data_IF_620917636478
#
_entry.id   IF_620917636478
#
_cell.length_a   1.000
_cell.length_b   1.000
_cell.length_c   1.000
_cell.angle_alpha   90.00
_cell.angle_beta   90.00
_cell.angle_gamma   90.00
#
_symmetry.space_group_name_H-M   'P 1'
#
loop_
_entity.id
_entity.type
_entity.pdbx_description
1 polymer ?
#
# COMPACT_ATOMS: atom_id res chain seq x y z
N UNK A 1 3.93 15.29 -25.87
CA UNK A 1 5.35 15.57 -24.97
C UNK A 1 6.03 14.33 -24.74
N UNK A 2 7.53 13.96 -25.06
CA UNK A 2 8.42 12.85 -24.97
C UNK A 2 7.87 12.88 -23.63
N UNK A 3 7.44 11.83 -22.79
CA UNK A 3 7.62 11.26 -21.59
C UNK A 3 8.49 10.98 -21.22
N UNK A 4 9.88 10.44 -21.83
CA UNK A 4 11.07 10.86 -21.41
C UNK A 4 11.74 12.02 -20.58
N UNK A 5 10.93 12.95 -21.14
CA UNK A 5 11.27 14.41 -19.74
C UNK A 5 10.57 14.27 -18.77
N UNK A 6 9.46 13.52 -18.29
CA UNK A 6 9.31 13.56 -17.31
C UNK A 6 9.93 12.15 -16.12
N UNK A 7 10.30 11.07 -16.81
CA UNK A 7 10.81 10.38 -16.21
C UNK A 7 12.05 9.77 -17.28
N UNK A 8 13.12 10.46 -17.30
CA UNK A 8 14.46 9.89 -18.05
C UNK A 8 14.93 8.38 -17.94
N UNK A 9 15.01 8.18 -16.86
CA UNK A 9 15.09 6.76 -16.53
C UNK A 9 13.74 5.73 -17.49
N UNK A 10 12.33 6.07 -17.29
CA UNK A 10 11.28 5.40 -17.62
C UNK A 10 11.55 4.63 -18.57
N UNK A 11 11.84 5.49 -20.13
CA UNK A 11 12.00 5.18 -21.47
C UNK A 11 13.27 4.23 -21.47
N UNK A 12 14.39 4.34 -20.85
CA UNK A 12 15.47 3.79 -21.11
C UNK A 12 15.26 2.41 -20.04
N UNK A 13 14.94 2.54 -19.43
CA UNK A 13 14.96 1.15 -17.91
C UNK A 13 13.60 0.58 -18.08
N UNK A 14 12.93 0.71 -18.77
CA UNK A 14 11.96 -0.19 -18.91
C UNK A 14 11.20 -1.16 -17.92
N UNK A 15 11.37 -2.13 -18.04
CA UNK A 15 10.64 -3.59 -16.99
C UNK A 15 11.27 -3.32 -15.70
N UNK A 16 12.50 -2.98 -16.00
CA UNK A 16 13.20 -3.15 -14.52
C UNK A 16 13.28 -1.95 -13.90
N UNK A 17 13.10 -0.67 -14.30
CA UNK A 17 12.69 0.45 -13.70
C UNK A 17 11.51 1.03 -12.94
N UNK A 18 10.14 0.11 -13.87
CA UNK A 18 9.30 -0.16 -12.52
C UNK A 18 9.75 -1.14 -11.82
N UNK A 19 10.16 -2.15 -11.60
CA UNK A 19 10.36 -3.18 -10.80
C UNK A 19 11.17 -2.56 -9.62
N UNK A 20 12.07 -1.59 -9.99
CA UNK A 20 13.15 -0.56 -8.96
C UNK A 20 12.15 0.35 -8.55
N UNK A 21 11.69 0.88 -8.79
CA UNK A 21 10.39 1.66 -8.18
C UNK A 21 9.36 1.09 -7.63
N UNK A 22 9.04 0.34 -8.03
CA UNK A 22 7.51 -0.18 -7.24
C UNK A 22 7.89 -1.15 -5.59
N UNK A 23 9.36 -1.35 -6.40
CA UNK A 23 10.18 -2.08 -4.95
C UNK A 23 10.34 -1.05 -3.51
N UNK A 24 11.44 -0.32 -4.32
CA UNK A 24 11.88 1.17 -3.19
C UNK A 24 10.86 2.22 -2.94
N UNK A 25 9.74 2.10 -3.94
CA UNK A 25 8.37 2.95 -3.58
C UNK A 25 7.61 2.28 -2.22
N UNK A 26 7.74 1.11 -2.24
CA UNK A 26 6.93 0.23 -1.38
C UNK A 26 7.10 -0.26 -0.05
N UNK A 27 8.90 0.17 -0.19
CA UNK A 27 9.57 -0.25 0.98
C UNK A 27 10.07 0.56 2.43
N UNK A 28 9.69 1.79 1.84
CA UNK A 28 9.57 2.52 2.75
C UNK A 28 8.01 3.16 3.16
N UNK A 29 8.39 2.93 4.47
CA UNK A 29 6.96 2.99 5.00
C UNK A 29 6.14 4.18 5.73
N UNK A 30 4.93 4.35 5.29
CA UNK A 30 4.26 5.33 5.46
C UNK A 30 4.71 6.24 4.76
N UNK A 31 5.25 6.14 3.37
CA UNK A 31 6.08 7.79 2.53
C UNK A 31 4.96 7.08 1.20
N UNK A 32 4.11 7.83 1.30
CA UNK A 32 3.25 7.75 -0.32
C UNK A 32 4.58 8.01 -1.49
N UNK A 33 4.78 6.63 -1.91
CA UNK A 33 5.50 6.77 -3.16
C UNK A 33 4.59 5.88 -4.24
N UNK A 34 4.54 6.99 -5.37
CA UNK A 34 3.29 6.51 -6.35
C UNK A 34 3.94 5.95 -6.78
N UNK A 35 4.32 4.69 -6.81
CA UNK A 35 4.43 3.84 -7.89
C UNK A 35 3.78 3.73 -9.26
N UNK A 36 2.23 3.92 -8.59
CA UNK A 36 1.04 3.27 -9.32
C UNK A 36 1.23 4.69 -10.94
N UNK A 37 1.36 5.58 -10.67
CA UNK A 37 1.40 6.65 -11.26
C UNK A 37 2.78 6.21 -12.84
N UNK A 38 3.47 5.62 -12.43
CA UNK A 38 4.59 5.10 -13.21
C UNK A 38 4.04 3.84 -13.77
N UNK A 39 3.44 3.23 -13.54
CA UNK A 39 2.58 1.71 -13.89
C UNK A 39 1.86 2.24 -14.88
N UNK A 40 0.40 2.97 -14.45
CA UNK A 40 -0.14 3.95 -15.06
C UNK A 40 0.03 4.43 -16.60
N UNK A 41 1.29 5.39 -16.47
CA UNK A 41 1.77 6.01 -17.69
C UNK A 41 2.58 5.15 -18.48
N UNK A 42 3.31 4.04 -17.87
CA UNK A 42 3.55 2.61 -19.01
C UNK A 42 2.52 1.84 -19.12
N UNK A 43 1.77 1.79 -18.79
CA UNK A 43 0.59 1.24 -19.61
C UNK A 43 0.01 1.27 -20.85
N UNK A 44 0.16 3.33 -20.56
CA UNK A 44 -0.35 3.90 -21.84
C UNK A 44 0.53 3.77 -23.43
N UNK A 45 -0.16 2.96 -24.40
CA UNK A 45 0.00 2.86 -25.38
C UNK A 45 0.63 1.27 -25.31
N UNK A 46 0.96 0.99 -26.99
CA UNK A 46 1.71 -0.48 -26.94
C UNK A 46 2.77 -1.04 -27.08
N UNK A 47 3.86 0.08 -26.24
CA UNK A 47 5.14 -0.43 -25.76
C UNK A 47 5.87 -1.72 -25.07
N UNK A 48 4.60 -1.66 -24.14
CA UNK A 48 5.00 -2.89 -23.27
C UNK A 48 3.96 -3.99 -22.90
N UNK A 49 4.19 -4.84 -22.84
CA UNK A 49 2.95 -5.96 -22.33
C UNK A 49 2.34 -5.85 -20.81
N UNK A 50 0.78 -5.68 -21.06
CA UNK A 50 0.07 -5.42 -20.04
C UNK A 50 -0.09 -6.06 -18.74
N UNK A 51 0.19 -7.59 -19.26
CA UNK A 51 0.28 -8.19 -18.07
C UNK A 51 1.76 -8.37 -16.90
N UNK A 52 2.71 -8.45 -18.02
CA UNK A 52 4.08 -8.26 -17.32
C UNK A 52 4.24 -7.25 -16.84
N UNK A 53 3.93 -6.05 -17.06
CA UNK A 53 3.76 -4.61 -16.28
C UNK A 53 3.06 -4.96 -15.06
N UNK A 54 1.82 -5.32 -14.55
CA UNK A 54 1.04 -5.73 -13.88
C UNK A 54 1.31 -6.54 -12.76
N UNK A 55 2.52 -7.49 -13.36
CA UNK A 55 2.72 -8.67 -12.76
C UNK A 55 4.32 -8.23 -12.25
N UNK A 56 4.78 -7.95 -13.04
CA UNK A 56 6.23 -7.25 -12.07
C UNK A 56 6.25 -6.29 -11.21
N UNK A 57 5.16 -5.14 -11.21
CA UNK A 57 5.00 -4.51 -10.40
C UNK A 57 3.91 -4.98 -9.08
N UNK A 58 3.13 -5.81 -9.22
CA UNK A 58 2.61 -6.59 -7.83
C UNK A 58 4.00 -7.19 -7.08
N UNK A 59 4.31 -8.39 -7.77
CA UNK A 59 5.61 -9.32 -7.45
C UNK A 59 6.34 -8.58 -6.82
N UNK A 60 7.08 -7.11 -7.06
CA UNK A 60 8.30 -6.46 -6.59
C UNK A 60 7.47 -5.28 -5.17
N UNK A 61 6.28 -4.87 -5.88
CA UNK A 61 5.32 -4.10 -4.78
C UNK A 61 5.47 -4.66 -3.85
N UNK A 62 5.10 -6.36 -3.33
CA UNK A 62 4.88 -7.08 -2.88
C UNK A 62 5.73 -7.55 -1.53
N UNK A 63 7.28 -8.00 -2.62
CA UNK A 63 8.28 -8.13 -1.80
C UNK A 63 9.16 -7.25 -0.72
N UNK A 64 8.36 -6.19 -1.31
CA UNK A 64 9.07 -4.72 -0.61
C UNK A 64 8.33 -5.07 0.81
N UNK A 65 6.82 -4.75 0.79
CA UNK A 65 5.82 -5.26 2.22
C UNK A 65 6.19 -6.54 2.48
N UNK A 66 6.39 -7.30 2.45
CA UNK A 66 7.06 -8.81 3.13
C UNK A 66 8.09 -8.30 3.78
N UNK A 67 9.14 -7.73 3.59
CA UNK A 67 10.64 -6.89 4.46
C UNK A 67 9.95 -5.86 5.36
N UNK A 68 8.80 -5.05 5.41
CA UNK A 68 8.26 -4.03 6.23
C UNK A 68 7.47 -4.79 7.01
N UNK A 69 6.70 -5.65 6.49
CA UNK A 69 6.28 -6.98 7.77
C UNK A 69 6.93 -7.87 8.39
N UNK A 70 7.73 -7.87 8.06
CA UNK A 70 8.78 -8.73 8.88
C UNK A 70 9.29 -8.22 9.93
N UNK A 71 10.16 -6.90 9.28
CA UNK A 71 10.61 -5.70 10.45
C UNK A 71 9.44 -5.73 11.34
N UNK A 72 8.81 -5.27 11.04
CA UNK A 72 7.24 -5.21 12.24
C UNK A 72 6.92 -6.15 13.05
N UNK A 73 7.33 -7.72 12.27
CA UNK A 73 7.09 -8.85 13.22
C UNK A 73 8.03 -9.22 14.24
N UNK A 74 9.23 -8.46 13.98
CA UNK A 74 10.52 -8.85 14.80
C UNK A 74 10.74 -7.67 15.85
N UNK A 75 9.96 -6.44 15.46
CA UNK A 75 9.74 -5.37 16.19
C UNK A 75 8.94 -5.37 17.19
N UNK A 76 7.71 -6.55 17.66
CA UNK A 76 7.13 -7.12 18.74
C UNK A 76 8.13 -6.73 19.63
N UNK A 77 9.36 -7.87 19.62
CA UNK A 77 10.24 -8.18 20.84
C UNK A 77 10.90 -7.20 21.56
N UNK A 78 10.44 -5.96 21.01
CA UNK A 78 11.25 -4.61 21.67
C UNK A 78 10.14 -4.13 22.26
N UNK A 79 9.16 -4.64 22.06
CA UNK A 79 7.67 -3.81 23.19
C UNK A 79 7.57 -4.08 24.22
N UNK A 80 7.58 -2.90 25.51
CA UNK A 80 7.24 -3.42 26.51
C UNK A 80 5.99 -4.15 26.80
N UNK A 81 5.63 -4.89 28.10
CA UNK A 81 4.72 -5.87 28.23
C UNK A 81 3.77 -4.89 28.31
N UNK A 82 3.49 -3.86 28.79
CA UNK A 82 2.25 -3.03 29.23
C UNK A 82 2.12 -2.64 27.52
N UNK A 83 2.50 -2.27 26.48
CA UNK A 83 2.49 -2.09 25.06
C UNK A 83 2.21 -3.32 24.73
N UNK A 84 2.06 -4.32 24.53
CA UNK A 84 2.25 -5.75 24.42
C UNK A 84 0.64 -6.10 24.90
N UNK A 85 0.28 -5.87 26.24
CA UNK A 85 -0.85 -6.45 26.38
C UNK A 85 -2.37 -5.37 25.96
N UNK A 86 -2.06 -3.81 25.79
CA UNK A 86 -2.95 -2.84 24.82
C UNK A 86 -3.19 -3.65 23.90
N UNK A 87 -1.95 -4.46 22.94
CA UNK A 87 -2.27 -4.79 21.53
C UNK A 87 -3.02 -6.72 21.68
N UNK A 88 -3.46 -6.94 22.78
CA UNK A 88 -4.12 -8.29 22.65
C UNK A 88 -5.95 -8.01 22.25
N UNK A 89 -6.50 -7.36 22.15
CA UNK A 89 -7.48 -6.72 21.47
C UNK A 89 -7.47 -6.78 19.75
N UNK A 90 -6.25 -6.30 19.49
CA UNK A 90 -5.99 -5.91 18.71
C UNK A 90 -5.66 -7.31 17.58
N UNK A 91 -4.97 -8.20 18.10
CA UNK A 91 -4.44 -9.64 18.12
C UNK A 91 -5.59 -10.74 17.40
N UNK A 92 -6.57 -10.53 18.34
CA UNK A 92 -7.62 -11.19 18.07
C UNK A 92 -8.66 -11.09 17.26
N UNK A 93 -8.35 -9.25 16.53
CA UNK A 93 -9.48 -8.77 15.15
C UNK A 93 -8.39 -9.86 14.29
N UNK A 94 -7.03 -9.20 14.15
CA UNK A 94 -6.32 -9.22 13.32
C UNK A 94 -6.23 -11.24 12.83
N UNK A 95 -6.36 -12.06 13.32
CA UNK A 95 -6.40 -13.84 13.47
C UNK A 95 -7.33 -13.68 12.74
N UNK A 96 -8.66 -13.45 12.99
CA UNK A 96 -10.17 -13.41 12.36
C UNK A 96 -10.17 -12.50 10.82
N UNK A 97 -9.39 -11.47 10.81
CA UNK A 97 -9.98 -10.36 9.76
C UNK A 97 -8.77 -10.49 8.82
N UNK A 98 -7.21 -10.18 9.47
CA UNK A 98 -5.78 -10.06 9.05
C UNK A 98 -5.67 -10.34 7.23
N UNK A 99 -6.21 -11.08 6.98
CA UNK A 99 -6.37 -11.68 5.52
C UNK A 99 -7.37 -10.59 4.92
N UNK A 100 -8.28 -10.59 5.27
CA UNK A 100 -9.07 -9.17 3.94
C UNK A 100 -8.75 -8.00 4.07
N UNK A 101 -8.35 -7.34 5.80
CA UNK A 101 -7.64 -6.30 5.89
C UNK A 101 -6.28 -6.30 5.48
N UNK A 102 -5.28 -7.29 4.77
CA UNK A 102 -4.27 -6.82 4.29
C UNK A 102 -4.76 -6.86 2.66
N UNK A 103 -5.28 -7.55 2.02
CA UNK A 103 -5.40 -7.59 0.61
C UNK A 103 -6.74 -6.22 0.34
N UNK A 104 -7.47 -6.03 1.06
CA UNK A 104 -8.23 -4.51 0.66
C UNK A 104 -7.48 -3.50 0.97
N UNK A 105 -6.04 -3.22 2.12
CA UNK A 105 -5.47 -2.43 1.87
C UNK A 105 -4.39 -2.43 0.56
N UNK A 106 -4.07 -3.70 -0.12
CA UNK A 106 -3.18 -3.92 -1.15
C UNK A 106 -4.14 -3.17 -2.34
N UNK A 107 -5.33 -3.71 -2.07
CA UNK A 107 -6.21 -3.55 -3.45
C UNK A 107 -6.64 -2.30 -3.74
N UNK A 108 -6.47 -1.26 -2.99
CA UNK A 108 -6.56 -0.16 -3.04
C UNK A 108 -5.18 0.83 -2.94
N UNK A 109 -4.94 2.16 -3.18
CA UNK A 109 -4.15 2.82 -3.65
C UNK A 109 -4.10 3.74 -2.14
N UNK A 110 -4.48 3.39 -0.81
CA UNK A 110 -4.28 3.62 0.04
C UNK A 110 -3.19 3.11 0.87
N UNK A 111 -2.47 4.05 1.76
CA UNK A 111 -1.35 4.15 2.43
C UNK A 111 -1.19 2.36 3.01
N UNK A 112 -1.09 1.66 2.35
CA UNK A 112 -1.03 -0.08 3.30
C UNK A 112 -0.47 -0.23 4.60
N UNK A 113 0.88 0.25 4.53
CA UNK A 113 1.65 0.39 5.91
C UNK A 113 0.83 0.38 7.46
N UNK A 114 -0.45 1.35 7.50
CA UNK A 114 -1.45 1.34 8.35
C UNK A 114 -1.86 0.11 8.70
N UNK A 115 -2.15 -0.62 8.03
CA UNK A 115 -2.64 -2.33 8.28
C UNK A 115 -1.44 -3.10 8.32
N UNK A 116 -0.62 -3.15 7.31
CA UNK A 116 0.50 -4.07 7.46
C UNK A 116 1.84 -3.92 9.04
N UNK A 117 2.07 -2.78 9.13
CA UNK A 117 2.66 -3.13 10.19
C UNK A 117 2.24 -3.07 11.72
N UNK A 118 0.82 -2.76 11.76
CA UNK A 118 0.14 -3.32 13.00
C UNK A 118 -0.09 -4.99 12.78
N UNK A 119 0.04 -5.48 11.38
CA UNK A 119 -0.56 -6.77 11.14
C UNK A 119 0.90 -7.75 11.89
N UNK A 120 1.71 -7.23 11.48
CA UNK A 120 3.70 -7.46 11.56
C UNK A 120 3.92 -7.62 13.15
N UNK A 121 3.36 -6.54 13.93
CA UNK A 121 3.30 -6.14 15.20
C UNK A 121 2.16 -7.42 16.00
N UNK A 122 1.29 -7.63 15.44
CA UNK A 122 0.34 -8.75 16.07
C UNK A 122 0.41 -10.35 15.59
N UNK A 123 1.87 -10.15 15.49
CA UNK A 123 2.54 -11.35 14.87
C UNK A 123 1.26 -12.73 13.86
N UNK A 124 0.77 -12.20 12.82
CA UNK A 124 -0.19 -12.39 11.89
C UNK A 124 0.63 -13.37 10.92
N UNK A 125 -0.07 -14.19 10.86
CA UNK A 125 0.60 -15.44 9.73
C UNK A 125 1.18 -15.13 8.47
N UNK A 126 2.85 -15.10 8.16
CA UNK A 126 3.52 -14.34 6.98
C UNK A 126 2.62 -14.75 5.64
N UNK A 127 2.39 -16.25 5.03
CA UNK A 127 1.98 -16.72 4.36
C UNK A 127 1.01 -16.46 3.94
N UNK A 128 -0.39 -16.29 5.37
CA UNK A 128 -1.77 -15.26 4.45
C UNK A 128 -1.45 -14.08 4.34
N UNK A 129 -0.75 -13.32 5.21
CA UNK A 129 -0.26 -11.88 4.73
C UNK A 129 0.33 -12.21 3.35
N UNK A 130 1.38 -12.57 2.93
CA UNK A 130 1.83 -12.93 1.55
C UNK A 130 0.37 -12.99 0.71
N UNK A 131 0.23 -14.08 0.50
CA UNK A 131 -0.59 -14.34 -0.29
C UNK A 131 -2.26 -13.63 -0.50
N UNK A 132 -2.69 -12.84 0.84
CA UNK A 132 -3.85 -11.55 0.77
C UNK A 132 -3.29 -10.73 0.18
N UNK A 133 -1.93 -10.04 0.47
CA UNK A 133 -1.00 -8.86 -0.03
C UNK A 133 -0.78 -8.70 -1.65
N UNK A 134 0.04 -10.03 -2.04
CA UNK A 134 -0.24 -10.48 -3.44
C UNK A 134 -1.45 -10.32 -4.76
N UNK A 135 -2.62 -11.50 -3.77
CA UNK A 135 -3.56 -10.55 -4.80
C UNK A 135 -4.12 -9.32 -4.64
N UNK A 136 -4.21 -8.65 -3.69
CA UNK A 136 -4.51 -7.58 -3.27
C UNK A 136 -3.68 -6.84 -4.37
N UNK A 137 -2.24 -6.82 -4.85
CA UNK A 137 -2.02 -5.84 -5.36
C UNK A 137 -1.80 -6.42 -7.35
N UNK A 138 -2.43 -7.45 -7.14
CA UNK A 138 -2.46 -7.82 -8.87
C UNK A 138 -3.98 -7.31 -9.09
N UNK A 139 -4.57 -7.26 -8.01
CA UNK A 139 -6.20 -6.59 -8.56
C UNK A 139 -5.63 -5.12 -8.55
N UNK A 140 -4.97 -4.42 -7.94
CA UNK A 140 -4.90 -3.13 -7.89
C UNK A 140 -3.91 -2.61 -9.23
N UNK A 141 -3.10 -3.76 -9.56
CA UNK A 141 -2.27 -3.23 -10.96
C UNK A 141 -2.93 -3.67 -12.26
N UNK A 142 -3.67 -4.75 -12.00
CA UNK A 142 -4.36 -4.57 -13.16
C UNK A 142 -5.29 -3.92 -13.46
N UNK A 143 -5.78 -3.40 -12.58
CA UNK A 143 -7.31 -2.20 -12.49
C UNK A 143 -6.63 -0.80 -13.19
N UNK A 144 -5.54 -0.80 -12.36
CA UNK A 144 -4.51 0.64 -13.04
C UNK A 144 -3.98 -0.06 -14.71
N UNK A 145 -3.55 -0.83 -15.01
CA UNK A 145 -2.55 -1.43 -16.37
C UNK A 145 -3.94 -1.35 -16.68
N UNK A 146 -5.22 -1.72 -16.96
CA UNK A 146 -6.06 -1.66 -17.67
C UNK A 146 -7.22 -0.43 -17.89
N UNK A 147 -7.09 0.23 -16.85
CA UNK A 147 -7.79 1.44 -16.79
C UNK A 147 -7.17 2.24 -17.85
N UNK A 148 -5.90 2.68 -17.09
CA UNK A 148 -4.96 3.40 -18.23
C UNK A 148 -5.11 2.84 -19.53
N UNK A 149 -4.61 1.72 -20.15
CA UNK A 149 -4.66 1.51 -21.61
C UNK A 149 -5.88 1.81 -21.81
N UNK A 150 -7.21 1.32 -21.59
CA UNK A 150 -8.28 1.61 -22.39
C UNK A 150 -8.94 2.45 -21.91
N UNK A 151 -8.86 3.67 -20.79
CA UNK A 151 -9.75 4.58 -20.97
C UNK A 151 -8.79 5.95 -21.25
N UNK A 152 -7.29 4.96 -21.63
CA UNK A 152 -6.07 6.19 -22.74
C UNK A 152 -5.73 7.28 -21.62
N UNK A 153 -5.46 8.41 -22.63
CA UNK A 153 -5.17 9.32 -21.75
C UNK A 153 -5.83 11.00 -21.45
N UNK A 154 -7.86 10.09 -22.09
CA UNK A 154 -8.84 10.72 -20.96
C UNK A 154 -8.83 11.16 -19.75
N UNK A 155 -8.07 10.34 -18.86
CA UNK A 155 -8.08 10.84 -17.20
C UNK A 155 -6.65 12.00 -17.04
N UNK A 156 -5.85 11.65 -17.20
CA UNK A 156 -4.30 12.04 -18.15
C UNK A 156 -3.77 13.54 -18.80
N UNK A 157 -4.67 13.55 -20.13
CA UNK A 157 -4.96 14.81 -20.41
C UNK A 157 -5.45 15.95 -20.07
N UNK A 158 -6.21 15.81 -19.32
CA UNK A 158 -7.04 17.65 -18.42
C UNK A 158 -6.25 17.63 -17.41
N UNK A 159 -4.93 17.15 -17.18
CA UNK A 159 -3.86 17.27 -15.97
C UNK A 159 -2.61 17.25 -16.72
N UNK A 160 -2.41 17.16 -17.76
CA UNK A 160 -1.31 17.31 -18.40
C UNK A 160 -1.09 18.81 -19.61
N UNK A 161 -2.70 18.99 -20.26
CA UNK A 161 -2.90 19.89 -21.07
C UNK A 161 -1.99 21.34 -20.55
N UNK A 162 -2.33 21.58 -19.52
CA UNK A 162 -1.94 22.73 -18.68
C UNK A 162 -0.04 22.89 -18.45
N UNK A 163 0.78 21.16 -18.57
CA UNK A 163 1.61 20.93 -17.84
C UNK A 163 2.73 21.11 -18.97
N UNK A 164 3.02 22.43 -19.87
CA UNK A 164 3.69 22.19 -20.40
C UNK A 164 5.52 22.34 -20.02
N UNK A 165 5.67 22.72 -18.53
CA UNK A 165 6.47 22.78 -17.72
C UNK A 165 7.23 21.94 -16.50
N UNK A 166 7.58 21.02 -17.10
CA UNK A 166 8.62 20.07 -15.21
C UNK A 166 8.08 20.00 -14.19
N UNK A 167 8.53 21.84 -14.29
CA UNK A 167 7.77 22.23 -12.65
C UNK A 167 6.70 21.76 -12.49
N UNK A 168 5.60 22.01 -13.43
CA UNK A 168 4.24 21.67 -12.35
C UNK A 168 3.85 19.82 -12.56
N UNK A 169 4.72 19.43 -12.83
CA UNK A 169 4.97 18.05 -12.41
C UNK A 169 5.37 17.89 -11.30
N UNK A 170 6.71 18.04 -10.74
CA UNK A 170 7.06 18.39 -9.35
C UNK A 170 6.27 18.80 -8.62
N UNK A 171 5.70 19.82 -9.06
CA UNK A 171 4.61 20.82 -8.14
C UNK A 171 3.26 19.50 -7.95
N UNK A 172 3.04 18.92 -9.08
CA UNK A 172 1.88 17.52 -8.76
C UNK A 172 2.20 16.80 -7.93
N UNK A 173 3.69 16.17 -7.96
CA UNK A 173 3.97 14.96 -6.71
C UNK A 173 4.04 15.44 -5.19
N UNK A 174 4.78 16.67 -5.19
CA UNK A 174 4.65 17.87 -3.91
C UNK A 174 3.06 18.03 -3.49
N UNK A 175 2.01 18.30 -4.21
CA UNK A 175 0.83 18.66 -3.73
C UNK A 175 0.35 17.30 -3.15
N UNK A 176 0.34 16.33 -4.03
CA UNK A 176 -0.37 14.95 -3.89
C UNK A 176 0.96 13.98 -2.67
N UNK A 177 1.84 14.21 -2.58
CA UNK A 177 2.78 14.08 -1.24
C UNK A 177 2.08 14.59 -0.19
N UNK A 178 1.84 15.81 -0.04
CA UNK A 178 1.41 17.11 0.90
C UNK A 178 -0.28 16.32 1.32
N UNK A 179 -1.07 15.71 0.35
CA UNK A 179 -2.29 15.25 0.35
C UNK A 179 -1.87 13.94 1.31
N UNK A 180 -1.22 13.31 1.16
CA UNK A 180 -1.22 11.76 1.41
C UNK A 180 -0.55 11.67 2.79
N UNK A 181 0.49 12.89 2.95
CA UNK A 181 1.07 12.88 4.33
C UNK A 181 -0.51 13.50 5.15
N UNK A 182 -1.42 14.52 4.58
CA UNK A 182 -2.05 15.34 5.77
C UNK A 182 -3.28 13.41 5.91
N UNK A 183 -3.42 12.79 4.77
CA UNK A 183 -4.29 11.87 5.70
C UNK A 183 -3.65 11.00 6.45
N UNK A 184 -2.40 10.84 6.01
CA UNK A 184 -1.94 9.54 7.46
C UNK A 184 -1.99 10.49 8.66
N UNK A 185 -1.63 11.37 8.93
CA UNK A 185 -2.03 12.12 9.89
C UNK A 185 -2.72 12.36 10.30
N UNK A 186 -3.97 12.28 9.67
CA UNK A 186 -5.41 12.48 10.37
C UNK A 186 -5.96 10.89 10.73
N UNK A 187 -5.21 10.15 10.07
CA UNK A 187 -5.35 8.69 10.23
C UNK A 187 -4.86 8.43 11.94
N UNK A 188 -3.28 8.98 11.99
CA UNK A 188 -2.62 8.58 13.19
C UNK A 188 -4.07 9.47 14.38
N UNK A 189 -4.19 10.66 14.00
CA UNK A 189 -4.65 11.79 14.99
C UNK A 189 -6.58 10.98 15.60
N UNK A 190 -6.85 10.02 14.71
CA UNK A 190 -8.50 9.66 15.11
C UNK A 190 -7.78 8.86 16.18
N UNK A 191 -9.31 8.87 16.98
CA UNK A 191 -9.58 7.91 18.29
C UNK A 191 -9.58 6.34 17.74
N UNK A 192 -9.12 5.84 17.96
CA UNK A 192 -9.30 3.76 17.17
C UNK A 192 -9.77 3.58 18.40
N UNK A 193 -9.82 4.06 19.42
CA UNK A 193 -10.70 3.36 20.95
C UNK A 193 -12.16 3.57 20.67
N UNK A 194 -12.39 4.80 20.29
CA UNK A 194 -13.98 5.13 20.03
C UNK A 194 -14.43 4.64 18.42
N UNK A 195 -13.78 4.17 17.78
CA UNK A 195 -13.57 3.73 16.17
C UNK A 195 -13.80 2.25 17.03
N UNK A 196 -13.05 1.66 17.22
CA UNK A 196 -13.41 -0.09 17.39
C UNK A 196 -14.04 -0.21 18.27
N UNK A 197 -14.61 0.78 19.40
CA UNK A 197 -16.05 0.87 20.25
C UNK A 197 -17.53 0.46 19.08
N UNK A 198 -17.52 1.16 18.27
CA UNK A 198 -18.35 1.10 17.64
C UNK A 198 -18.74 0.06 16.69
N UNK A 199 -17.29 -0.34 15.77
CA UNK A 199 -17.68 -1.19 15.03
C UNK A 199 -17.22 -2.47 15.48
N UNK A 200 -16.36 -3.20 16.24
CA UNK A 200 -15.90 -3.81 17.10
C UNK A 200 -15.69 -4.34 18.59
N UNK A 201 -17.43 -4.13 19.23
CA UNK A 201 -17.17 -4.16 20.59
C UNK A 201 -16.75 -4.90 21.08
N UNK A 202 -16.88 -6.18 20.74
CA UNK A 202 -16.62 -7.40 21.06
C UNK A 202 -15.13 -7.88 21.34
N UNK A 203 -13.92 -6.91 20.58
CA UNK A 203 -12.81 -6.98 20.97
C UNK A 203 -12.15 -6.31 22.02
N UNK A 204 -12.94 -5.27 22.96
CA UNK A 204 -12.94 -4.32 24.15
C UNK A 204 -13.06 -5.15 25.08
N UNK A 205 -13.77 -6.40 25.44
CA UNK A 205 -14.21 -7.06 26.40
C UNK A 205 -13.86 -7.93 26.99
N UNK A 206 -13.36 -7.62 28.26
CA UNK A 206 -11.97 -7.94 29.06
C UNK A 206 -12.29 -9.48 29.23
N UNK A 207 -14.02 -10.14 29.57
CA UNK A 207 -14.45 -11.01 29.41
C UNK A 207 -14.64 -12.17 29.00
N UNK A 208 -13.74 -12.29 27.75
CA UNK A 208 -13.22 -13.42 27.24
C UNK A 208 -11.96 -14.39 27.61
N UNK A 209 -11.47 -13.68 29.07
CA UNK A 209 -10.64 -14.26 29.49
C UNK A 209 -10.67 -15.70 30.12
N UNK A 210 -12.52 -16.14 30.09
CA UNK A 210 -13.22 -17.37 30.96
C UNK A 210 -13.31 -18.40 29.73
N UNK A 211 -13.39 -18.25 28.86
CA UNK A 211 -13.42 -19.22 28.05
C UNK A 211 -12.37 -20.26 27.67
N UNK A 212 -11.11 -19.77 27.57
CA UNK A 212 -9.66 -20.27 27.59
C UNK A 212 -9.50 -21.12 28.26
N UNK A 213 -10.22 -21.19 29.58
CA UNK A 213 -10.07 -21.70 30.27
C UNK A 213 -11.24 -23.53 30.84
N UNK A 214 -12.19 -23.61 30.18
CA UNK A 214 -12.64 -24.86 30.49
C UNK A 214 -12.32 -25.78 28.86
#
# INVERSE_FOLDING_TARGET
>A
MDFGSIFPFATEVGYIGLSLVSFFGSLIPFVPLPSFLLLATMSVGDKFDLHLLAILSAVTATAAKVIVFSVSYEGRRIMSEKSRKRMRPFERLVKRYGAGAAFFAAATPIPDDLVYVPLGLAKYSPKRFFIATLTGKFVLSYAIVFISHYMGLSLVEPLLEDVEDVTTIYIGIAVFAAMMTSVVILLLRLDWHKIMGRFAPWTLDENNEDEEKK
#
